data_IF_889012022049
#
_entry.id   IF_889012022049
#
_cell.length_a   1.000
_cell.length_b   1.000
_cell.length_c   1.000
_cell.angle_alpha   90.00
_cell.angle_beta   90.00
_cell.angle_gamma   90.00
#
_symmetry.space_group_name_H-M   'P 1'
#
loop_
_entity.id
_entity.type
_entity.pdbx_description
1 polymer ?
#
# COMPACT_ATOMS: atom_id res chain seq x y z
N UNK A 1 62.82 41.29 -13.78
CA UNK A 1 62.54 39.95 -13.88
C UNK A 1 61.11 40.05 -12.29
N UNK A 2 59.76 40.20 -13.07
CA UNK A 2 58.44 40.59 -11.96
C UNK A 2 57.49 39.48 -12.10
N UNK A 3 57.51 38.92 -13.75
CA UNK A 3 55.83 38.57 -14.24
C UNK A 3 55.94 37.14 -13.46
N UNK A 4 56.59 36.79 -12.66
CA UNK A 4 56.62 35.36 -12.18
C UNK A 4 55.31 35.17 -11.19
N UNK A 5 55.44 36.20 -10.44
CA UNK A 5 54.78 36.47 -8.77
C UNK A 5 52.93 37.11 -9.01
N UNK A 6 52.70 37.42 -10.45
CA UNK A 6 51.22 37.75 -10.86
C UNK A 6 50.54 36.71 -11.30
N UNK A 7 51.24 35.53 -11.73
CA UNK A 7 50.65 34.68 -12.82
C UNK A 7 50.29 33.89 -11.69
N UNK A 8 51.37 33.44 -10.52
CA UNK A 8 50.42 32.39 -9.44
C UNK A 8 49.56 33.35 -8.73
N UNK A 9 49.32 34.41 -8.13
CA UNK A 9 48.18 35.13 -7.28
C UNK A 9 47.15 34.91 -8.27
N UNK A 10 47.18 34.91 -9.72
CA UNK A 10 46.15 34.78 -10.81
C UNK A 10 45.77 33.41 -10.65
N UNK A 11 46.25 32.10 -10.53
CA UNK A 11 46.20 30.66 -10.41
C UNK A 11 45.26 30.42 -9.17
N UNK A 12 46.05 30.85 -7.83
CA UNK A 12 45.37 30.39 -6.60
C UNK A 12 43.44 31.19 -6.44
N UNK A 13 43.49 32.17 -7.03
CA UNK A 13 42.62 33.04 -7.50
C UNK A 13 41.30 32.15 -8.04
N UNK A 14 41.85 31.47 -9.09
CA UNK A 14 40.99 30.68 -9.84
C UNK A 14 40.29 29.22 -9.33
N UNK A 15 41.45 28.96 -8.71
CA UNK A 15 41.37 27.67 -7.54
C UNK A 15 40.08 27.65 -6.35
N UNK A 16 40.88 28.96 -5.97
CA UNK A 16 39.89 29.15 -5.27
C UNK A 16 38.12 29.27 -5.64
N UNK A 17 38.32 30.08 -6.91
CA UNK A 17 36.87 30.46 -7.20
C UNK A 17 35.94 29.23 -7.62
N UNK A 18 36.89 27.88 -8.16
CA UNK A 18 36.51 26.73 -8.60
C UNK A 18 35.88 25.77 -7.14
N UNK A 19 37.13 26.07 -6.26
CA UNK A 19 36.63 25.32 -5.10
C UNK A 19 35.03 25.98 -4.34
N UNK A 20 35.12 26.88 -4.53
CA UNK A 20 33.87 27.86 -4.04
C UNK A 20 32.38 27.35 -4.88
N UNK A 21 32.88 26.76 -6.01
CA UNK A 21 31.67 26.53 -6.77
C UNK A 21 31.33 24.96 -6.66
N UNK A 22 32.50 24.12 -6.33
CA UNK A 22 32.57 22.87 -6.03
C UNK A 22 31.78 22.68 -4.65
N UNK A 23 32.30 23.54 -3.92
CA UNK A 23 31.11 23.49 -2.40
C UNK A 23 29.43 23.67 -2.37
N UNK A 24 29.48 24.72 -3.59
CA UNK A 24 28.20 24.89 -3.57
C UNK A 24 27.28 23.81 -3.93
N UNK A 25 27.94 23.12 -5.33
CA UNK A 25 27.40 22.31 -6.27
C UNK A 25 27.25 20.75 -5.34
N UNK A 26 28.10 20.64 -3.81
CA UNK A 26 27.88 19.60 -2.67
C UNK A 26 26.92 20.11 -1.89
N UNK A 27 26.45 21.57 -1.61
CA UNK A 27 25.59 21.60 -0.56
C UNK A 27 23.91 22.01 -1.32
N UNK A 28 24.13 21.89 -2.59
CA UNK A 28 22.91 21.89 -3.23
C UNK A 28 22.26 20.33 -3.29
N UNK A 29 23.28 19.55 -3.68
CA UNK A 29 23.35 18.00 -3.98
C UNK A 29 22.89 17.37 -3.03
N UNK A 30 23.44 17.93 -1.70
CA UNK A 30 23.24 17.17 -0.26
C UNK A 30 21.62 17.89 0.27
N UNK A 31 21.29 19.56 0.17
CA UNK A 31 19.96 19.97 0.40
C UNK A 31 19.11 18.89 -0.85
N UNK A 32 19.24 18.81 -1.77
CA UNK A 32 18.14 18.12 -2.62
C UNK A 32 18.05 16.93 -2.19
N UNK A 33 19.39 15.96 -2.02
CA UNK A 33 18.96 14.62 -1.62
C UNK A 33 18.04 14.51 -0.11
N UNK A 34 18.30 15.52 0.98
CA UNK A 34 17.48 15.74 1.99
C UNK A 34 15.95 15.89 2.24
N UNK A 35 15.73 16.85 0.68
CA UNK A 35 14.22 17.14 0.51
C UNK A 35 13.63 15.57 0.06
N UNK A 36 14.47 15.08 -0.66
CA UNK A 36 13.74 13.76 -1.39
C UNK A 36 13.40 12.84 -0.15
N UNK A 37 14.24 12.67 0.37
CA UNK A 37 14.37 11.79 1.89
C UNK A 37 13.29 12.23 2.73
N UNK A 38 12.94 13.40 2.32
CA UNK A 38 12.01 14.08 3.63
C UNK A 38 10.45 13.59 2.98
N UNK A 39 10.40 13.75 1.60
CA UNK A 39 8.79 13.58 0.66
C UNK A 39 8.91 12.21 1.27
N UNK A 40 9.57 11.37 0.36
CA UNK A 40 9.81 9.85 0.48
C UNK A 40 8.73 9.31 2.22
N UNK A 41 9.65 9.89 2.49
CA UNK A 41 9.32 9.43 4.52
C UNK A 41 7.10 10.27 4.50
N UNK A 42 7.23 11.13 4.04
CA UNK A 42 5.78 12.06 4.05
C UNK A 42 4.62 11.17 3.08
N UNK A 43 5.18 10.36 2.25
CA UNK A 43 4.57 9.49 0.98
C UNK A 43 4.10 8.42 1.85
N UNK A 44 5.41 7.85 2.10
CA UNK A 44 5.28 6.67 3.31
C UNK A 44 4.43 6.49 4.74
N UNK A 45 4.17 7.68 5.08
CA UNK A 45 3.65 7.92 6.38
C UNK A 45 2.46 7.98 5.82
N UNK A 46 1.56 8.43 4.68
CA UNK A 46 0.67 9.03 4.31
C UNK A 46 0.03 7.80 3.75
N UNK A 47 0.73 6.64 2.96
CA UNK A 47 0.27 5.30 2.77
C UNK A 47 0.22 4.88 4.47
N UNK A 48 0.95 4.90 5.02
CA UNK A 48 0.52 3.86 6.39
C UNK A 48 -0.68 4.60 6.48
N UNK A 49 -0.65 5.81 6.99
CA UNK A 49 -2.16 6.26 7.41
C UNK A 49 -3.36 5.83 6.76
N UNK A 50 -3.41 5.66 5.44
CA UNK A 50 -4.66 5.40 4.53
C UNK A 50 -4.78 4.53 4.73
N UNK A 51 -3.69 3.17 4.95
CA UNK A 51 -4.03 1.60 5.43
C UNK A 51 -4.55 1.47 6.20
N UNK A 52 -4.47 1.67 7.54
CA UNK A 52 -4.60 1.90 8.88
C UNK A 52 -6.03 2.49 8.86
N UNK A 53 -6.53 3.63 8.23
CA UNK A 53 -7.76 4.03 7.95
C UNK A 53 -8.63 2.74 7.57
N UNK A 54 -8.44 2.49 6.61
CA UNK A 54 -9.01 1.16 5.55
C UNK A 54 -9.43 0.06 6.31
N UNK A 55 -8.31 -0.41 7.42
CA UNK A 55 -8.21 -1.05 8.32
C UNK A 55 -9.25 -1.13 9.58
N UNK A 56 -9.07 -0.13 9.84
CA UNK A 56 -10.30 0.76 10.98
C UNK A 56 -11.19 0.46 10.66
N UNK A 57 -11.89 1.03 8.88
CA UNK A 57 -13.11 1.00 8.56
C UNK A 57 -13.22 -0.40 8.61
N UNK A 58 -12.59 -1.97 7.76
CA UNK A 58 -12.89 -3.09 7.74
C UNK A 58 -13.40 -3.75 9.33
N UNK A 59 -12.45 -3.48 10.09
CA UNK A 59 -12.89 -4.27 11.55
C UNK A 59 -13.93 -3.64 12.20
N UNK A 60 -14.49 -2.63 11.86
CA UNK A 60 -15.65 -1.95 12.70
C UNK A 60 -17.06 -2.66 12.48
N UNK A 61 -16.23 -3.60 10.53
CA UNK A 61 -17.45 -3.93 10.39
C UNK A 61 -17.62 -5.84 10.54
N UNK A 62 -16.76 -6.00 11.70
CA UNK A 62 -17.12 -7.46 12.09
C UNK A 62 -16.74 -7.63 13.40
N UNK A 63 -18.26 -8.17 13.41
CA UNK A 63 -18.59 -8.85 15.09
C UNK A 63 -17.90 -9.56 15.42
N UNK A 64 -17.47 -9.77 16.81
CA UNK A 64 -17.21 -11.13 17.29
C UNK A 64 -16.21 -12.22 16.82
N UNK A 65 -15.67 -11.28 15.85
CA UNK A 65 -14.45 -11.86 14.91
C UNK A 65 -15.08 -12.84 13.91
N UNK A 66 -16.25 -12.28 13.39
CA UNK A 66 -17.12 -13.09 12.15
C UNK A 66 -17.62 -12.45 11.26
N UNK A 67 -16.74 -12.19 9.96
CA UNK A 67 -17.18 -11.35 8.66
C UNK A 67 -18.00 -11.64 7.83
N UNK A 68 -19.34 -10.94 8.08
CA UNK A 68 -20.01 -11.89 6.56
C UNK A 68 -19.19 -10.78 4.80
N UNK A 69 -19.06 -11.73 3.97
CA UNK A 69 -18.52 -11.39 2.79
C UNK A 69 -20.14 -11.31 1.99
N UNK A 70 -20.16 -10.32 1.41
CA UNK A 70 -21.13 -11.02 -0.23
C UNK A 70 -19.86 -10.98 -1.24
N UNK A 71 -19.78 -11.62 -1.72
CA UNK A 71 -18.89 -11.88 -3.01
C UNK A 71 -19.52 -11.73 -4.46
N UNK A 72 -19.51 -10.49 -5.38
CA UNK A 72 -19.60 -10.51 -6.40
C UNK A 72 -18.20 -10.89 -7.25
N UNK A 73 -18.70 -12.26 -8.36
CA UNK A 73 -17.45 -12.50 -9.20
C UNK A 73 -18.08 -12.85 -10.39
N UNK A 74 -17.82 -11.83 -10.94
CA UNK A 74 -17.81 -11.80 -13.07
C UNK A 74 -17.70 -12.80 -13.40
N UNK A 75 -16.33 -13.63 -12.82
CA UNK A 75 -15.86 -14.64 -13.57
C UNK A 75 -16.71 -16.04 -13.15
N UNK A 76 -17.86 -15.99 -12.30
CA UNK A 76 -18.59 -17.39 -11.83
C UNK A 76 -17.49 -18.01 -11.03
N UNK A 77 -18.26 -19.11 -10.78
CA UNK A 77 -17.89 -20.16 -9.87
C UNK A 77 -16.16 -20.79 -9.97
N UNK A 78 -15.78 -20.70 -11.12
CA UNK A 78 -14.30 -20.88 -11.25
C UNK A 78 -13.48 -20.06 -10.44
N UNK A 79 -13.55 -18.38 -10.46
CA UNK A 79 -12.97 -17.27 -9.35
C UNK A 79 -13.28 -17.17 -8.21
N UNK A 80 -14.58 -17.61 -7.87
CA UNK A 80 -14.72 -18.18 -6.52
C UNK A 80 -14.44 -18.35 -6.03
N UNK A 81 -13.86 -20.83 -6.15
CA UNK A 81 -12.74 -21.29 -5.83
C UNK A 81 -11.76 -20.73 -5.89
N UNK A 82 -11.54 -19.86 -6.57
CA UNK A 82 -9.71 -19.69 -6.76
C UNK A 82 -9.68 -18.67 -5.90
N UNK A 83 -10.92 -17.75 -5.03
CA UNK A 83 -10.51 -16.82 -4.05
C UNK A 83 -10.91 -17.44 -2.50
N UNK A 84 -11.28 -18.43 -2.85
CA UNK A 84 -11.78 -19.26 -1.41
C UNK A 84 -10.24 -19.84 -1.20
N UNK A 85 -9.44 -20.84 -2.40
CA UNK A 85 -8.38 -21.31 -1.94
C UNK A 85 -7.02 -20.31 -1.22
N UNK A 86 -7.47 -19.43 -2.01
CA UNK A 86 -6.38 -17.56 -1.41
C UNK A 86 -6.80 -17.89 0.36
N UNK A 87 -8.15 -17.40 0.39
CA UNK A 87 -7.87 -17.26 1.56
C UNK A 87 -7.97 -18.20 2.93
N UNK A 88 -8.07 -19.72 2.38
CA UNK A 88 -8.01 -20.51 3.47
C UNK A 88 -6.24 -20.68 3.46
N UNK A 89 -5.72 -20.27 2.44
CA UNK A 89 -4.00 -20.16 2.50
C UNK A 89 -3.52 -19.08 3.48
N UNK A 90 -4.33 -18.35 3.92
CA UNK A 90 -4.58 -17.24 4.95
C UNK A 90 -4.56 -17.58 5.91
N UNK A 91 -3.75 -16.90 6.97
CA UNK A 91 -3.09 -17.85 8.47
C UNK A 91 -4.88 -17.28 9.06
N UNK A 92 -5.75 -18.54 9.61
CA UNK A 92 -6.48 -18.17 11.01
C UNK A 92 -7.79 -18.23 10.46
N UNK A 93 -7.58 -18.03 9.49
CA UNK A 93 -9.29 -18.20 8.78
C UNK A 93 -10.09 -19.57 8.59
N UNK A 94 -11.12 -19.64 8.90
CA UNK A 94 -12.40 -20.44 8.76
C UNK A 94 -13.42 -19.96 7.67
N UNK A 95 -13.77 -20.84 6.62
CA UNK A 95 -14.55 -20.23 5.65
C UNK A 95 -16.13 -21.12 5.78
N UNK A 96 -17.02 -20.42 6.13
CA UNK A 96 -18.10 -20.86 6.14
C UNK A 96 -19.41 -20.68 4.66
N UNK A 97 -19.61 -21.33 3.83
CA UNK A 97 -20.67 -21.03 2.93
C UNK A 97 -21.88 -20.76 3.26
N UNK A 98 -22.70 -19.42 3.35
CA UNK A 98 -24.07 -19.50 4.05
C UNK A 98 -24.89 -18.99 2.94
N UNK A 99 -24.56 -20.15 1.77
CA UNK A 99 -25.66 -19.24 0.50
C UNK A 99 -25.83 -18.41 0.01
N UNK A 100 -26.82 -17.92 -0.95
CA UNK A 100 -26.88 -16.51 -1.43
C UNK A 100 -27.99 -16.74 -1.90
N UNK A 101 -28.73 -15.08 -2.22
CA UNK A 101 -29.85 -15.46 -3.13
C UNK A 101 -29.44 -14.91 -4.73
N UNK A 102 -30.30 -15.19 -6.01
CA UNK A 102 -30.20 -14.85 -6.76
C UNK A 102 -29.85 -13.05 -7.64
N UNK A 103 -30.07 -12.51 -6.22
CA UNK A 103 -29.81 -11.10 -6.40
C UNK A 103 -29.02 -10.34 -5.96
N UNK A 104 -28.27 -10.91 -4.48
CA UNK A 104 -26.79 -10.74 -3.61
C UNK A 104 -25.83 -11.58 -3.92
N UNK A 105 -25.89 -12.83 -4.87
CA UNK A 105 -24.74 -13.39 -5.01
C UNK A 105 -24.67 -14.80 -3.83
N UNK A 106 -23.39 -15.06 -3.91
CA UNK A 106 -22.52 -16.12 -3.10
C UNK A 106 -22.22 -15.33 -1.29
N UNK A 107 -23.27 -15.46 -0.03
CA UNK A 107 -22.50 -14.80 0.58
C UNK A 107 -21.83 -15.52 1.59
N UNK A 108 -20.06 -15.60 1.42
CA UNK A 108 -19.44 -16.32 2.35
C UNK A 108 -18.79 -15.58 3.91
N UNK A 109 -18.78 -16.54 4.95
CA UNK A 109 -18.44 -15.63 6.47
C UNK A 109 -17.40 -16.08 6.18
N UNK A 110 -16.93 -15.51 6.59
CA UNK A 110 -15.42 -15.82 7.35
C UNK A 110 -15.23 -15.44 8.60
N UNK A 111 -14.75 -16.29 9.44
CA UNK A 111 -14.18 -16.61 10.58
C UNK A 111 -12.50 -16.88 11.37
N UNK A 112 -12.41 -15.59 12.32
CA UNK A 112 -10.81 -15.37 12.41
C UNK A 112 -10.76 -15.07 13.83
N UNK A 113 -9.39 -15.45 14.56
CA UNK A 113 -8.95 -15.02 16.00
C UNK A 113 -9.50 -13.63 16.59
N UNK A 114 -9.08 -13.18 15.41
CA UNK A 114 -9.80 -11.21 15.73
C UNK A 114 -9.99 -10.86 14.20
N UNK A 115 -10.54 -9.40 14.55
CA UNK A 115 -11.51 -8.52 13.49
C UNK A 115 -10.13 -7.88 12.85
N UNK A 116 -8.83 -7.72 12.87
CA UNK A 116 -8.13 -6.78 12.70
C UNK A 116 -7.43 -7.40 11.97
N UNK A 117 -7.06 -9.03 12.23
CA UNK A 117 -6.18 -10.13 11.24
C UNK A 117 -7.36 -10.20 10.09
N UNK A 118 -8.42 -10.30 10.33
CA UNK A 118 -9.63 -10.35 8.95
C UNK A 118 -9.75 -9.45 8.27
N UNK A 119 -9.74 -8.14 8.42
CA UNK A 119 -9.34 -7.01 7.99
C UNK A 119 -8.17 -6.73 6.84
N UNK A 120 -7.01 -7.09 7.63
CA UNK A 120 -5.75 -7.27 7.32
C UNK A 120 -5.99 -8.14 6.05
N UNK A 121 -6.42 -9.17 6.41
CA UNK A 121 -6.16 -10.33 4.92
C UNK A 121 -7.07 -10.11 3.92
N UNK A 122 -8.22 -9.34 4.17
CA UNK A 122 -9.22 -8.84 2.89
C UNK A 122 -8.83 -7.84 2.14
N UNK A 123 -7.67 -7.11 2.96
CA UNK A 123 -7.10 -5.68 1.80
C UNK A 123 -5.99 -6.57 1.46
N UNK A 124 -5.26 -7.38 1.86
CA UNK A 124 -3.73 -7.90 0.93
C UNK A 124 -4.28 -9.07 0.24
N UNK A 125 -5.85 -9.86 0.19
CA UNK A 125 -6.09 -10.90 -0.70
C UNK A 125 -6.03 -10.37 -2.10
N UNK A 126 -4.96 -10.50 -3.07
CA UNK A 126 -4.93 -10.64 -4.36
C UNK A 126 -6.12 -11.06 -5.15
N UNK A 127 -6.38 -10.19 -6.26
CA UNK A 127 -7.70 -10.80 -7.15
C UNK A 127 -9.13 -10.17 -6.52
N UNK A 128 -9.03 -9.30 -5.05
CA UNK A 128 -9.99 -8.29 -5.25
C UNK A 128 -9.78 -7.09 -5.27
N UNK A 129 -11.15 -6.67 -6.43
CA UNK A 129 -10.71 -5.24 -6.95
C UNK A 129 -11.96 -4.19 -6.00
N UNK A 130 -12.99 -4.50 -5.37
CA UNK A 130 -13.34 -3.45 -4.37
C UNK A 130 -13.63 -4.28 -3.33
N UNK A 131 -14.06 -3.19 -2.33
CA UNK A 131 -14.44 -3.83 -0.81
C UNK A 131 -14.93 -2.18 -0.36
N UNK A 132 -16.60 -2.84 -0.12
CA UNK A 132 -17.30 -2.33 1.06
C UNK A 132 -18.21 -2.24 2.13
N UNK A 133 -18.73 -1.57 2.64
CA UNK A 133 -19.32 -1.76 3.65
C UNK A 133 -20.99 -1.59 3.45
N UNK A 134 -21.74 -2.69 3.47
CA UNK A 134 -23.28 -2.35 3.18
C UNK A 134 -24.09 -3.32 3.93
N UNK A 135 -25.22 -2.44 4.48
CA UNK A 135 -25.87 -3.21 5.85
C UNK A 135 -25.49 -4.18 6.58
N UNK A 136 -24.05 -4.03 7.20
CA UNK A 136 -23.33 -4.69 8.13
C UNK A 136 -22.90 -5.80 7.54
N UNK A 137 -22.41 -6.37 6.19
CA UNK A 137 -21.78 -6.79 5.54
C UNK A 137 -20.62 -6.38 4.68
N UNK A 138 -19.52 -6.62 4.03
CA UNK A 138 -18.40 -6.37 3.59
C UNK A 138 -18.97 -7.03 2.00
N UNK A 139 -19.38 -6.28 1.38
CA UNK A 139 -19.26 -6.29 -0.17
C UNK A 139 -17.94 -6.76 -0.90
N UNK A 140 -17.61 -7.39 -1.28
CA UNK A 140 -15.80 -7.90 -1.99
C UNK A 140 -16.66 -7.83 -3.62
N UNK A 141 -15.78 -7.56 -4.27
CA UNK A 141 -15.64 -7.64 -5.92
C UNK A 141 -14.49 -7.88 -6.33
N UNK A 142 -14.82 -9.23 -6.95
CA UNK A 142 -12.90 -9.88 -7.20
C UNK A 142 -13.38 -9.41 -8.61
N UNK A 143 -12.18 -8.88 -8.98
CA UNK A 143 -11.52 -8.52 -10.35
C UNK A 143 -11.65 -9.55 -11.48
N UNK A 144 -11.90 -9.57 -12.79
CA UNK A 144 -11.21 -10.50 -13.39
C UNK A 144 -10.07 -10.29 -13.33
N UNK A 145 -9.24 -11.27 -13.28
CA UNK A 145 -7.90 -12.00 -13.29
C UNK A 145 -8.38 -12.93 -14.23
N UNK A 146 -8.31 -12.73 -15.23
CA UNK A 146 -8.34 -13.81 -16.61
C UNK A 146 -6.85 -14.60 -16.12
N UNK A 147 -6.87 -15.77 -16.07
CA UNK A 147 -5.59 -16.68 -15.76
C UNK A 147 -6.19 -17.73 -16.97
#
# INVERSE_FOLDING_TARGET
MTTDNNEGRKALKRAVKELKREEKLIEQATKQRYQEVEEEKKREANLAKAEKKAIARLSSSIKDGKARLLVRAPGGIKQLNDFEKRLIQAEGLRINWTGGSNEEGPVIMLQGSDPVTIARTLKSTPGIGDLKIQNGKILVTLDNVSA
#
